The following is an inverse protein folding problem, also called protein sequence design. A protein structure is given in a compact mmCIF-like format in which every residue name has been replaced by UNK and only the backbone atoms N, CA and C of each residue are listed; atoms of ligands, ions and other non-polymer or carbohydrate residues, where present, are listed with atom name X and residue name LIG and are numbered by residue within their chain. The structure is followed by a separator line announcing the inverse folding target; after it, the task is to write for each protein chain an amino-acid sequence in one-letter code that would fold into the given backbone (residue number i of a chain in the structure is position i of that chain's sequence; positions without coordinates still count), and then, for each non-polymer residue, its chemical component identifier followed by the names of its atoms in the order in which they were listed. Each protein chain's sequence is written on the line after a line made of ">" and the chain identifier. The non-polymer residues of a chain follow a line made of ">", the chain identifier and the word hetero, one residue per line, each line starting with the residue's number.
data_IF_141457434481
#
_entry.id   IF_141457434481
#
_cell.length_a   1.000
_cell.length_b   1.000
_cell.length_c   1.000
_cell.angle_alpha   90.00
_cell.angle_beta   90.00
_cell.angle_gamma   90.00
#
_symmetry.space_group_name_H-M   'P 1'
#
loop_
_entity.id
_entity.type
_entity.pdbx_description
1 polymer ?
#
# COMPACT_ATOMS: atom_id res chain seq x y z
N UNK A 1 -6.62 9.27 -4.57
CA UNK A 1 -7.34 9.92 -4.22
C UNK A 1 -8.29 10.23 -5.35
N UNK A 2 -9.63 10.63 -4.96
CA UNK A 2 -10.98 10.55 -5.08
C UNK A 2 -10.81 11.69 -6.74
N UNK A 3 -11.79 11.17 -7.61
CA UNK A 3 -12.06 12.42 -8.59
C UNK A 3 -13.05 13.26 -8.19
N UNK A 4 -12.03 14.29 -8.57
CA UNK A 4 -13.43 15.74 -7.87
C UNK A 4 -14.25 16.11 -8.84
N UNK A 5 -15.04 15.32 -9.68
CA UNK A 5 -15.63 15.53 -10.30
C UNK A 5 -17.29 14.99 -9.40
N UNK A 6 -16.66 13.73 -8.60
CA UNK A 6 -17.59 13.12 -7.36
C UNK A 6 -18.42 14.32 -6.66
N UNK A 7 -17.47 15.11 -6.29
CA UNK A 7 -18.19 16.45 -5.04
C UNK A 7 -18.68 17.54 -5.85
N UNK A 8 -19.01 16.85 -7.26
CA UNK A 8 -19.69 17.78 -8.20
C UNK A 8 -21.23 17.59 -8.35
N UNK A 9 -22.56 18.52 -7.67
CA UNK A 9 -23.42 17.99 -8.14
C UNK A 9 -24.06 18.52 -9.09
N UNK A 10 -23.63 19.88 -9.60
CA UNK A 10 -24.13 20.43 -10.76
C UNK A 10 -23.91 19.98 -12.21
N UNK A 11 -23.01 18.77 -11.97
CA UNK A 11 -22.40 17.57 -13.03
C UNK A 11 -23.37 16.27 -12.61
N UNK A 12 -24.30 16.44 -11.98
CA UNK A 12 -25.03 14.98 -11.38
C UNK A 12 -24.72 14.11 -10.77
N UNK A 13 -23.38 14.56 -9.83
CA UNK A 13 -22.81 13.68 -9.23
C UNK A 13 -23.40 13.88 -7.64
N UNK A 14 -23.34 12.63 -6.70
CA UNK A 14 -24.01 12.69 -5.16
C UNK A 14 -22.60 12.86 -4.54
N UNK A 15 -22.15 13.47 -3.54
CA UNK A 15 -20.95 14.14 -2.70
C UNK A 15 -21.72 13.56 -1.49
N UNK A 16 -22.77 13.05 -0.82
CA UNK A 16 -23.18 12.40 -0.24
C UNK A 16 -22.17 11.06 -0.09
N UNK A 17 -22.45 10.53 -0.83
CA UNK A 17 -21.06 9.02 -0.67
C UNK A 17 -20.49 9.35 -0.27
N UNK A 18 -19.60 10.20 -0.63
CA UNK A 18 -18.26 10.56 -0.04
C UNK A 18 -18.48 10.97 1.75
N UNK A 19 -19.22 11.83 1.67
CA UNK A 19 -19.68 11.46 3.04
C UNK A 19 -19.92 10.96 4.11
N UNK A 20 -20.99 9.84 3.72
CA UNK A 20 -21.38 8.73 3.97
C UNK A 20 -20.02 7.54 4.33
N UNK A 21 -19.25 7.25 3.37
CA UNK A 21 -17.86 6.81 3.23
C UNK A 21 -16.98 7.37 4.70
N UNK A 22 -16.95 8.76 4.64
CA UNK A 22 -16.29 10.02 5.49
C UNK A 22 -16.68 9.22 7.02
N UNK A 23 -17.92 9.33 6.91
CA UNK A 23 -18.68 8.67 8.51
C UNK A 23 -18.48 7.21 9.04
N UNK A 24 -18.34 6.46 7.86
CA UNK A 24 -17.65 4.69 8.27
C UNK A 24 -16.54 4.62 8.15
N UNK A 25 -15.65 5.34 7.87
CA UNK A 25 -14.08 5.57 8.09
C UNK A 25 -13.77 6.43 9.54
N UNK A 26 -15.02 6.88 10.27
CA UNK A 26 -14.99 7.55 11.44
C UNK A 26 -13.82 8.81 11.12
N UNK A 27 -13.82 9.36 10.18
CA UNK A 27 -13.04 11.01 9.57
C UNK A 27 -14.18 11.85 9.74
N UNK A 28 -14.22 13.15 9.53
CA UNK A 28 -14.54 14.11 9.40
C UNK A 28 -15.50 14.51 8.24
N UNK A 29 -16.53 14.68 8.45
CA UNK A 29 -17.00 14.86 7.04
C UNK A 29 -16.82 16.33 6.53
N UNK A 30 -16.91 17.17 7.60
CA UNK A 30 -17.17 18.55 7.04
C UNK A 30 -15.49 18.41 6.01
N UNK A 31 -14.60 18.40 5.92
CA UNK A 31 -13.67 17.96 4.71
C UNK A 31 -14.28 17.96 3.37
N UNK A 32 -15.16 17.23 3.10
CA UNK A 32 -16.27 17.23 1.54
C UNK A 32 -16.61 18.40 1.55
N UNK A 33 -16.94 19.22 1.96
CA UNK A 33 -17.59 20.55 2.10
C UNK A 33 -16.75 21.51 1.86
N UNK A 34 -15.68 21.15 2.40
CA UNK A 34 -14.39 22.41 2.21
C UNK A 34 -14.15 22.16 0.79
N UNK A 35 -13.44 20.70 0.25
CA UNK A 35 -13.38 20.69 -1.10
C UNK A 35 -14.09 21.04 -1.85
N UNK A 36 -15.66 21.24 -1.69
CA UNK A 36 -16.47 21.40 -2.92
C UNK A 36 -16.11 23.19 -2.50
N UNK A 37 -16.09 23.52 -1.50
CA UNK A 37 -16.12 25.03 -1.78
C UNK A 37 -14.55 25.59 -1.96
N UNK A 38 -13.54 25.10 -2.06
CA UNK A 38 -12.34 25.08 -2.37
C UNK A 38 -12.59 25.40 -4.64
N UNK A 39 -12.75 23.66 -4.52
CA UNK A 39 -13.34 23.38 -5.66
C UNK A 39 -14.07 24.71 -6.86
N UNK A 40 -14.86 25.22 -6.49
CA UNK A 40 -15.61 26.33 -6.53
C UNK A 40 -14.89 27.34 -6.59
N UNK A 41 -14.29 27.69 -5.60
CA UNK A 41 -13.08 29.02 -5.64
C UNK A 41 -12.36 28.99 -6.41
N UNK A 42 -11.52 27.97 -7.00
CA UNK A 42 -10.56 27.45 -7.90
C UNK A 42 -11.09 27.62 -9.41
N UNK A 43 -12.28 27.06 -10.13
CA UNK A 43 -13.32 27.04 -10.74
C UNK A 43 -13.64 28.78 -11.07
N UNK A 44 -13.77 29.07 -10.43
CA UNK A 44 -14.20 31.29 -10.07
C UNK A 44 -12.79 31.57 -10.43
N UNK A 45 -12.01 31.33 -10.10
CA UNK A 45 -10.06 32.22 -10.30
C UNK A 45 -9.76 31.58 -11.33
N UNK A 46 -10.08 30.13 -12.03
CA UNK A 46 -9.27 29.84 -13.26
C UNK A 46 -10.53 30.55 -14.18
N UNK A 47 -12.15 30.86 -14.57
CA UNK A 47 -12.48 31.54 -15.72
C UNK A 47 -12.50 33.03 -15.33
N UNK A 48 -12.36 33.92 -14.31
CA UNK A 48 -10.93 34.98 -14.42
C UNK A 48 -9.87 35.44 -15.59
N UNK A 49 -9.17 34.13 -14.57
CA UNK A 49 -8.23 33.92 -15.66
C UNK A 49 -8.34 33.51 -16.95
N UNK A 50 -9.24 32.80 -17.40
CA UNK A 50 -9.99 32.72 -18.84
C UNK A 50 -10.31 34.36 -19.23
N UNK A 51 -10.81 34.52 -18.68
CA UNK A 51 -11.21 36.11 -19.12
C UNK A 51 -10.38 37.50 -19.57
N UNK A 52 -9.31 37.25 -18.65
CA UNK A 52 -8.41 37.70 -18.44
C UNK A 52 -7.47 37.48 -19.44
N UNK A 53 -7.42 36.52 -20.11
CA UNK A 53 -7.03 35.68 -21.54
C UNK A 53 -7.37 36.36 -22.48
N UNK A 54 -8.61 36.13 -22.72
CA UNK A 54 -9.55 36.55 -23.79
C UNK A 54 -9.45 37.98 -23.89
N UNK A 55 -9.75 38.86 -22.89
CA UNK A 55 -9.05 40.56 -23.31
C UNK A 55 -8.11 40.82 -24.02
N UNK A 56 -7.05 40.25 -23.11
CA UNK A 56 -5.62 40.46 -23.80
C UNK A 56 -5.56 40.16 -25.13
N UNK A 57 -6.21 39.37 -25.89
CA UNK A 57 -6.60 38.56 -27.33
C UNK A 57 -7.60 39.76 -28.13
N UNK A 58 -8.17 40.23 -27.38
CA UNK A 58 -8.81 41.72 -28.04
C UNK A 58 -8.22 42.84 -27.91
N UNK A 59 -7.51 42.71 -27.15
CA UNK A 59 -6.85 44.65 -26.93
C UNK A 59 -5.25 44.12 -27.57
N UNK A 60 -4.71 42.92 -28.21
CA UNK A 60 -3.88 42.73 -29.01
C UNK A 60 -3.78 43.07 -30.65
N UNK A 61 -5.19 42.61 -30.28
CA UNK A 61 -6.20 42.24 -32.15
C UNK A 61 -5.81 44.44 -32.32
N UNK A 62 -6.58 44.64 -31.37
CA UNK A 62 -7.15 46.18 -31.32
C UNK A 62 -5.62 46.89 -31.63
N UNK A 63 -4.63 47.01 -30.85
CA UNK A 63 -3.40 47.10 -30.92
C UNK A 63 -3.05 46.71 -32.62
N UNK A 64 -2.73 45.97 -33.29
CA UNK A 64 -2.50 45.54 -34.38
C UNK A 64 -2.61 46.37 -35.41
N UNK A 65 -4.57 46.61 -35.33
CA UNK A 65 -5.43 47.33 -36.24
C UNK A 65 -5.17 48.77 -36.32
N UNK A 66 -4.86 49.46 -35.23
CA UNK A 66 -4.18 50.48 -34.67
C UNK A 66 -2.74 50.71 -35.49
N UNK A 67 -1.72 50.03 -35.36
CA UNK A 67 -0.89 50.01 -36.13
C UNK A 67 -0.56 49.81 -37.43
N UNK A 68 -1.68 49.41 -37.93
CA UNK A 68 -1.47 49.16 -39.41
C UNK A 68 -2.74 50.36 -40.18
N UNK A 69 -3.23 51.06 -39.24
CA UNK A 69 -3.98 52.09 -39.86
C UNK A 69 -3.20 53.22 -39.42
N UNK A 70 -1.80 53.44 -38.51
CA UNK A 70 -0.85 54.11 -38.74
C UNK A 70 -1.66 55.55 -37.67
N UNK A 71 -3.10 55.09 -36.78
CA UNK A 71 -2.80 55.70 -35.68
C UNK A 71 -2.50 55.29 -34.22
N UNK A 72 -2.45 56.00 -33.16
CA UNK A 72 -1.48 56.15 -31.75
C UNK A 72 -2.11 55.15 -31.53
N UNK A 73 -1.33 53.93 -30.75
CA UNK A 73 -1.84 52.82 -30.08
C UNK A 73 -1.20 52.39 -28.44
N UNK A 74 -0.49 54.16 -27.87
CA UNK A 74 0.29 53.90 -27.02
C UNK A 74 -1.00 53.92 -25.89
N UNK A 75 -2.07 53.86 -25.45
CA UNK A 75 -3.06 53.93 -24.52
C UNK A 75 -3.34 52.48 -24.67
N UNK A 76 -3.96 51.86 -25.63
CA UNK A 76 -3.89 50.35 -26.05
C UNK A 76 -3.19 49.33 -25.40
N UNK A 77 -1.67 49.78 -25.95
CA UNK A 77 -0.19 49.54 -25.30
C UNK A 77 -0.62 49.33 -23.79
N UNK A 78 -0.66 50.65 -23.42
CA UNK A 78 -0.94 50.17 -21.51
C UNK A 78 -1.35 49.06 -20.87
N UNK A 79 -2.89 49.22 -21.88
CA UNK A 79 -3.86 48.21 -21.16
C UNK A 79 -3.51 46.72 -21.45
N UNK A 80 -2.64 46.80 -22.76
CA UNK A 80 -2.17 45.68 -22.72
C UNK A 80 -1.10 45.01 -21.81
N UNK A 81 -0.18 45.90 -21.29
CA UNK A 81 0.96 45.59 -20.23
C UNK A 81 0.08 45.64 -18.81
N UNK A 82 -0.42 45.96 -18.75
CA UNK A 82 -1.88 46.10 -17.03
C UNK A 82 -2.64 45.04 -17.02
N UNK A 83 -2.98 44.06 -18.55
CA UNK A 83 -3.62 43.37 -18.62
C UNK A 83 -2.54 41.64 -18.24
N UNK A 84 -1.46 42.11 -18.95
CA UNK A 84 -0.43 40.79 -18.78
C UNK A 84 -0.28 40.55 -17.04
N UNK A 85 0.23 41.85 -16.69
CA UNK A 85 -0.05 41.92 -14.94
C UNK A 85 -1.12 41.27 -13.90
N UNK A 86 -1.78 41.69 -14.26
CA UNK A 86 -3.00 41.35 -13.83
C UNK A 86 -3.46 39.61 -14.07
N UNK A 87 -2.94 38.95 -15.24
CA UNK A 87 -2.87 37.62 -15.44
C UNK A 87 -2.21 37.05 -14.85
N UNK A 88 -0.83 37.35 -14.85
CA UNK A 88 0.22 36.54 -14.28
C UNK A 88 -0.11 36.20 -12.26
N UNK A 89 -0.73 37.74 -11.78
CA UNK A 89 -0.98 37.62 -10.41
C UNK A 89 -2.25 36.37 -10.34
N UNK A 90 -3.26 36.81 -11.16
CA UNK A 90 -4.14 35.54 -11.12
C UNK A 90 -3.26 34.14 -11.25
N UNK A 91 -2.86 34.21 -12.25
CA UNK A 91 -2.52 32.58 -12.77
C UNK A 91 -1.30 32.11 -11.49
N UNK A 92 -1.08 33.03 -10.23
CA UNK A 92 -0.32 32.35 -8.85
C UNK A 92 -1.60 32.04 -8.13
N UNK A 93 -2.28 33.02 -7.83
CA UNK A 93 -4.08 32.89 -7.09
C UNK A 93 -4.52 31.29 -7.43
N UNK A 94 -4.66 31.01 -9.15
CA UNK A 94 -5.00 29.86 -9.55
C UNK A 94 -4.24 28.95 -9.11
N UNK A 95 -3.18 28.53 -9.07
CA UNK A 95 -2.06 27.68 -8.45
C UNK A 95 -2.10 27.48 -6.95
N UNK A 96 -2.21 28.53 -6.45
CA UNK A 96 -2.35 28.25 -4.69
C UNK A 96 -3.33 27.71 -4.86
N UNK A 97 -4.98 28.34 -5.16
CA UNK A 97 -6.03 27.48 -5.03
C UNK A 97 -6.32 26.14 -4.89
N UNK A 98 -5.47 25.74 -6.52
CA UNK A 98 -5.30 24.60 -6.93
C UNK A 98 -4.39 23.50 -5.86
N UNK A 99 -3.61 24.20 -5.81
CA UNK A 99 -2.74 23.55 -4.23
C UNK A 99 -3.39 23.26 -2.88
N UNK A 100 -4.07 24.12 -2.30
CA UNK A 100 -5.28 23.91 -1.67
C UNK A 100 -6.24 23.05 -1.74
N UNK A 101 -6.99 22.76 -2.73
CA UNK A 101 -8.08 22.17 -3.25
C UNK A 101 -7.31 20.88 -2.93
N UNK A 102 -5.77 20.33 -3.65
CA UNK A 102 -5.20 18.94 -3.72
C UNK A 102 -4.93 18.15 -2.52
N UNK A 103 -4.45 19.16 -1.47
CA UNK A 103 -4.23 19.14 -0.15
C UNK A 103 -5.41 18.67 0.73
N UNK A 104 -6.05 19.24 0.36
CA UNK A 104 -7.52 18.63 0.84
C UNK A 104 -8.04 17.15 0.54
N UNK A 105 -8.22 17.19 -0.88
CA UNK A 105 -8.44 15.89 -1.55
C UNK A 105 -7.77 14.84 -1.34
N UNK A 106 -6.09 15.26 -1.02
CA UNK A 106 -5.38 13.78 -0.67
C UNK A 106 -5.79 13.36 0.74
N UNK A 107 -6.38 13.60 1.99
CA UNK A 107 -6.48 13.26 3.00
C UNK A 107 -8.33 12.14 3.00
N UNK A 108 -9.06 12.61 2.18
CA UNK A 108 -9.97 12.23 1.91
C UNK A 108 -9.89 10.47 1.22
N UNK A 109 -9.71 9.46 2.28
CA UNK A 109 -9.70 8.10 1.61
C UNK A 109 -10.55 7.55 0.55
N UNK A 110 -10.24 6.63 -0.09
CA UNK A 110 -11.18 5.85 -0.75
C UNK A 110 -12.63 5.43 -0.61
N UNK A 111 -13.48 5.18 -1.31
CA UNK A 111 -14.98 5.09 -1.23
C UNK A 111 -15.11 3.72 -0.29
N UNK A 112 -15.55 3.37 0.83
CA UNK A 112 -15.49 1.59 1.29
C UNK A 112 -16.64 1.41 1.00
N UNK A 113 -16.76 0.05 0.41
CA UNK A 113 -17.33 -1.00 -0.56
C UNK A 113 -18.24 -1.44 0.48
N UNK A 114 -19.82 -1.52 0.06
CA UNK A 114 -20.81 -1.82 1.15
C UNK A 114 -20.41 -3.16 2.27
N UNK A 115 -20.38 -3.92 1.40
CA UNK A 115 -19.79 -5.17 2.22
C UNK A 115 -18.62 -4.97 3.30
N UNK A 116 -17.75 -3.84 3.84
CA UNK A 116 -17.18 -3.63 4.88
C UNK A 116 -17.94 -3.34 5.89
N UNK A 117 -17.13 -4.34 7.52
CA UNK A 117 -18.26 -4.34 8.62
C UNK A 117 -17.80 -2.75 9.00
N UNK A 118 -18.60 -2.34 10.08
CA UNK A 118 -18.49 -1.08 9.98
C UNK A 118 -18.27 -0.89 11.76
N UNK A 119 -16.99 -0.57 12.18
CA UNK A 119 -16.55 -0.46 13.21
C UNK A 119 -15.08 0.35 13.18
N UNK A 120 -14.61 1.08 14.70
CA UNK A 120 -13.64 1.66 14.70
C UNK A 120 -12.27 0.88 15.43
N UNK A 121 -12.99 -0.49 15.65
CA UNK A 121 -12.24 -2.05 16.61
C UNK A 121 -11.90 -2.39 15.74
N UNK A 122 -11.00 -3.07 15.60
CA UNK A 122 -10.24 -3.94 14.86
C UNK A 122 -10.82 -5.51 16.04
N UNK A 123 -10.98 -5.40 17.26
CA UNK A 123 -11.49 -6.83 17.63
C UNK A 123 -13.23 -6.64 16.98
N UNK A 124 -13.34 -5.99 16.06
CA UNK A 124 -14.81 -6.34 15.42
C UNK A 124 -14.62 -7.00 14.07
N UNK A 125 -13.51 -6.95 13.47
CA UNK A 125 -13.07 -7.65 12.67
C UNK A 125 -13.91 -8.46 12.01
N UNK A 126 -14.78 -9.07 11.44
CA UNK A 126 -15.46 -10.44 10.78
C UNK A 126 -15.10 -11.21 10.13
N UNK A 127 -14.85 -12.48 10.85
CA UNK A 127 -14.01 -13.85 10.38
C UNK A 127 -15.41 -14.28 9.01
N UNK A 128 -14.27 -14.42 7.89
CA UNK A 128 -15.12 -14.69 6.86
C UNK A 128 -15.00 -16.34 6.65
N UNK A 129 -13.97 -16.43 6.73
CA UNK A 129 -13.51 -18.34 6.77
C UNK A 129 -12.59 -18.85 7.76
N UNK A 130 -12.25 -19.73 8.30
CA UNK A 130 -11.37 -20.56 8.83
C UNK A 130 -10.86 -22.19 8.30
N UNK A 131 -9.98 -22.06 8.47
CA UNK A 131 -9.39 -23.48 7.45
C UNK A 131 -8.17 -24.28 8.86
N UNK A 132 -7.58 -25.39 8.93
CA UNK A 132 -7.08 -26.12 9.13
C UNK A 132 -7.12 -26.70 10.98
N UNK A 133 -7.10 -27.37 11.29
CA UNK A 133 -6.12 -27.62 12.82
C UNK A 133 -5.82 -27.12 13.33
N UNK A 134 -6.13 -27.00 14.60
CA UNK A 134 -5.04 -25.69 15.53
C UNK A 134 -4.54 -26.55 16.39
N UNK A 135 -3.59 -26.36 16.80
CA UNK A 135 -2.14 -26.99 17.88
C UNK A 135 -3.06 -26.29 19.24
N UNK A 136 -3.51 -26.93 20.67
CA UNK A 136 -4.09 -26.40 21.18
C UNK A 136 -3.09 -27.50 22.76
N UNK A 137 -2.49 -27.88 22.13
CA UNK A 137 -1.65 -28.29 23.43
C UNK A 137 -0.64 -27.72 24.40
N UNK A 138 -0.57 -27.93 25.84
CA UNK A 138 0.35 -26.64 26.44
C UNK A 138 1.57 -26.59 26.07
N UNK A 139 2.13 -25.91 26.76
CA UNK A 139 3.96 -26.34 26.79
C UNK A 139 4.81 -25.78 25.53
N UNK A 140 4.06 -25.35 24.63
CA UNK A 140 4.80 -25.60 23.48
C UNK A 140 5.04 -24.29 23.25
N UNK A 141 6.53 -24.20 22.97
CA UNK A 141 7.39 -23.67 22.65
C UNK A 141 7.24 -22.14 21.60
N UNK A 142 7.03 -21.04 22.07
CA UNK A 142 7.05 -19.98 20.80
C UNK A 142 8.21 -19.87 20.27
N UNK A 143 8.02 -19.06 18.79
CA UNK A 143 9.17 -18.80 18.01
C UNK A 143 10.36 -18.16 18.57
N UNK A 144 10.17 -17.29 19.15
CA UNK A 144 11.58 -16.50 19.98
C UNK A 144 12.55 -17.64 20.24
N UNK A 145 11.75 -18.28 21.12
CA UNK A 145 12.41 -19.57 21.81
C UNK A 145 13.04 -20.44 20.54
N UNK A 146 12.29 -20.84 19.62
CA UNK A 146 12.29 -22.20 18.61
C UNK A 146 13.79 -21.33 17.82
N UNK A 147 13.65 -20.08 17.49
CA UNK A 147 14.81 -19.87 16.52
C UNK A 147 16.11 -19.84 17.29
N UNK A 148 16.37 -19.64 18.56
CA UNK A 148 17.14 -19.77 19.56
C UNK A 148 18.02 -21.19 19.35
N UNK A 149 16.88 -22.06 20.27
CA UNK A 149 17.42 -23.29 20.24
C UNK A 149 17.32 -24.29 18.79
N UNK A 150 17.03 -23.62 17.23
CA UNK A 150 17.55 -24.24 16.23
C UNK A 150 18.80 -23.42 15.72
N UNK A 151 18.87 -21.98 16.24
CA UNK A 151 20.30 -21.93 15.96
C UNK A 151 20.20 -20.68 14.58
N UNK A 152 18.64 -20.53 14.13
CA UNK A 152 18.46 -20.28 12.62
C UNK A 152 18.87 -18.74 12.65
N UNK A 153 18.90 -18.06 13.70
CA UNK A 153 19.04 -16.61 14.09
C UNK A 153 19.40 -15.94 14.86
N UNK A 154 20.65 -14.78 15.09
CA UNK A 154 21.34 -14.70 16.07
C UNK A 154 20.88 -12.75 16.15
N UNK A 155 19.51 -12.91 17.51
CA UNK A 155 19.64 -11.43 17.92
C UNK A 155 19.63 -10.29 18.28
N UNK A 156 20.76 -11.31 18.80
CA UNK A 156 22.04 -10.42 20.06
C UNK A 156 23.12 -9.69 19.11
N UNK A 157 23.58 -10.76 17.92
CA UNK A 157 24.67 -9.82 16.64
C UNK A 157 23.73 -8.86 15.95
N UNK A 158 22.68 -8.88 15.49
CA UNK A 158 21.71 -8.36 14.97
C UNK A 158 21.46 -7.11 15.90
N UNK A 159 20.94 -7.00 17.06
CA UNK A 159 20.93 -5.67 17.80
C UNK A 159 22.18 -5.21 18.20
N UNK A 160 23.54 -5.61 18.42
CA UNK A 160 24.46 -5.35 18.54
C UNK A 160 24.91 -3.99 17.04
N UNK A 161 24.50 -5.01 16.05
CA UNK A 161 24.67 -4.24 14.68
C UNK A 161 24.27 -2.88 14.28
N UNK A 162 22.55 -3.39 14.04
CA UNK A 162 21.55 -2.63 13.46
C UNK A 162 20.93 -1.80 14.66
N UNK A 163 20.39 -2.31 15.85
CA UNK A 163 19.60 -1.78 17.04
C UNK A 163 18.84 -2.62 17.54
N UNK A 164 17.85 -2.29 18.14
CA UNK A 164 16.61 -3.17 18.29
C UNK A 164 15.88 -3.47 16.87
N UNK A 165 15.71 -4.56 17.41
CA UNK A 165 14.70 -5.46 15.91
C UNK A 165 15.79 -6.10 14.96
N UNK A 166 16.91 -5.64 15.29
CA UNK A 166 17.97 -5.93 14.41
C UNK A 166 18.25 -7.73 14.24
N UNK A 167 18.74 -9.02 13.53
CA UNK A 167 18.94 -9.95 13.37
C UNK A 167 19.81 -10.30 12.17
N UNK A 168 20.32 -11.38 12.51
CA UNK A 168 21.11 -12.41 11.50
C UNK A 168 20.19 -13.36 11.23
N UNK A 169 19.72 -13.69 10.14
CA UNK A 169 19.60 -15.22 9.71
C UNK A 169 20.93 -15.78 9.51
N UNK A 170 20.90 -17.26 10.24
CA UNK A 170 21.95 -18.44 10.00
C UNK A 170 21.95 -19.47 9.27
N UNK A 171 22.42 -20.51 8.54
CA UNK A 171 22.66 -21.79 8.37
C UNK A 171 20.99 -21.98 7.75
N UNK A 172 20.08 -23.27 8.72
CA UNK A 172 19.02 -23.32 8.43
C UNK A 172 18.05 -22.14 7.98
N UNK A 173 17.92 -21.25 8.83
CA UNK A 173 16.87 -20.28 8.75
C UNK A 173 16.81 -19.37 7.27
N UNK A 174 18.71 -19.28 7.17
CA UNK A 174 18.73 -18.58 5.61
C UNK A 174 18.13 -19.38 4.34
N UNK A 175 18.48 -20.60 4.44
CA UNK A 175 17.82 -21.93 3.60
C UNK A 175 16.03 -21.70 3.87
N UNK A 176 15.78 -21.47 4.46
CA UNK A 176 14.25 -21.43 4.98
C UNK A 176 13.40 -20.52 4.20
N UNK A 177 14.74 -19.27 4.69
CA UNK A 177 13.48 -18.05 3.95
C UNK A 177 13.52 -17.77 2.91
N UNK A 178 15.28 -18.54 2.01
CA UNK A 178 15.04 -18.66 0.57
C UNK A 178 14.20 -19.44 -0.43
N UNK A 179 13.77 -20.51 0.86
CA UNK A 179 12.58 -22.00 0.01
C UNK A 179 11.24 -21.03 0.11
N UNK A 180 10.96 -20.02 1.38
CA UNK A 180 9.65 -19.60 1.01
C UNK A 180 9.39 -18.44 0.01
N UNK A 181 10.36 -17.66 -0.69
CA UNK A 181 10.37 -17.01 -1.25
C UNK A 181 10.55 -17.80 -2.73
N UNK A 182 11.37 -18.82 -2.96
CA UNK A 182 11.34 -19.36 -4.52
C UNK A 182 10.04 -20.06 -4.36
N UNK A 183 9.56 -21.12 -3.04
CA UNK A 183 8.33 -21.38 -3.25
C UNK A 183 7.36 -20.65 -3.59
N UNK A 184 7.08 -19.30 -3.09
CA UNK A 184 6.06 -18.36 -3.62
C UNK A 184 6.32 -17.82 -5.00
N UNK A 185 7.28 -17.26 -5.72
CA UNK A 185 7.79 -17.29 -6.82
C UNK A 185 6.81 -18.24 -7.69
N UNK A 186 7.43 -19.98 -7.76
CA UNK A 186 7.37 -20.80 -8.26
C UNK A 186 5.29 -20.90 -8.22
N UNK A 187 4.71 -20.61 -6.98
CA UNK A 187 3.51 -21.17 -7.16
C UNK A 187 2.51 -19.98 -7.95
N UNK A 188 3.42 -18.80 -7.78
CA UNK A 188 2.23 -17.41 -8.46
C UNK A 188 2.75 -17.77 -9.80
N UNK A 189 3.91 -18.12 -10.28
CA UNK A 189 4.16 -18.29 -12.12
C UNK A 189 3.22 -19.07 -12.51
N UNK A 190 3.18 -20.30 -11.60
CA UNK A 190 1.88 -21.55 -11.97
C UNK A 190 0.57 -20.85 -12.16
N UNK A 191 0.41 -19.68 -11.99
CA UNK A 191 -1.02 -19.05 -11.66
C UNK A 191 -1.20 -17.77 -12.65
N UNK A 192 -0.22 -17.58 -13.65
CA UNK A 192 0.24 -16.66 -14.38
C UNK A 192 0.62 -15.22 -14.15
N UNK A 193 1.07 -14.94 -12.94
CA UNK A 193 2.00 -14.23 -12.48
C UNK A 193 3.00 -13.54 -12.83
N UNK A 194 3.84 -12.68 -13.56
CA UNK A 194 5.03 -12.46 -14.45
C UNK A 194 6.13 -11.94 -13.09
N UNK A 195 7.00 -12.69 -12.59
CA UNK A 195 7.81 -12.01 -11.69
C UNK A 195 8.55 -11.02 -11.50
N UNK A 196 8.95 -10.32 -10.86
CA UNK A 196 9.39 -8.57 -10.67
C UNK A 196 10.28 -8.76 -9.55
N UNK A 197 11.37 -8.70 -9.86
CA UNK A 197 12.11 -7.81 -8.47
C UNK A 197 12.38 -6.26 -8.57
N UNK A 198 11.78 -5.75 -7.91
CA UNK A 198 11.39 -4.10 -7.37
C UNK A 198 12.91 -3.65 -7.25
N UNK A 199 13.07 -2.46 -7.50
CA UNK A 199 14.18 -1.22 -7.28
C UNK A 199 13.80 -1.00 -5.07
N UNK A 200 14.38 -1.22 -4.40
CA UNK A 200 14.40 -1.18 -3.05
C UNK A 200 14.26 0.17 -3.08
N UNK A 201 14.28 0.91 -3.57
CA UNK A 201 14.08 2.39 -3.50
C UNK A 201 13.66 3.03 -4.10
N UNK A 202 12.82 4.09 -3.78
CA UNK A 202 12.33 5.36 -4.87
C UNK A 202 12.63 6.51 -4.61
N UNK A 203 12.26 7.44 -5.89
CA UNK A 203 12.81 8.50 -5.86
C UNK A 203 11.70 9.28 -4.58
N UNK A 204 11.74 10.54 -4.45
CA UNK A 204 10.35 11.01 -3.18
C UNK A 204 9.52 11.36 -4.23
N UNK A 205 9.54 12.26 -5.11
CA UNK A 205 8.64 12.26 -5.73
C UNK A 205 7.30 11.23 -6.80
N UNK A 206 8.39 9.92 -6.80
CA UNK A 206 7.26 8.85 -6.91
C UNK A 206 6.78 8.33 -5.81
N UNK A 207 7.48 8.56 -4.95
CA UNK A 207 7.03 7.64 -3.45
C UNK A 207 5.73 8.41 -3.17
N UNK A 208 6.11 9.82 -3.18
CA UNK A 208 4.55 10.59 -2.75
C UNK A 208 3.60 10.32 -3.43
N UNK A 209 3.22 9.97 -5.03
CA UNK A 209 2.17 9.37 -5.70
C UNK A 209 1.66 7.97 -5.12
N UNK A 210 2.52 6.90 -4.35
CA UNK A 210 1.91 5.87 -4.20
C UNK A 210 1.63 5.80 -2.65
N UNK A 211 2.49 6.24 -1.27
CA UNK A 211 2.53 6.51 -0.19
C UNK A 211 1.91 7.61 0.10
N UNK A 212 0.71 7.32 1.83
CA UNK A 212 0.10 8.46 2.44
C UNK A 212 1.48 8.94 3.16
N UNK A 213 0.91 10.46 3.32
CA UNK A 213 1.62 11.40 4.23
C UNK A 213 1.74 10.81 5.48
N UNK A 214 1.14 9.78 6.32
CA UNK A 214 1.51 9.18 7.16
C UNK A 214 2.76 7.94 7.40
N UNK A 215 2.65 7.29 6.40
CA UNK A 215 3.41 6.38 5.74
C UNK A 215 4.73 7.23 6.25
N UNK A 216 5.50 8.87 5.39
CA UNK A 216 6.53 9.19 5.36
C UNK A 216 7.22 9.13 6.57
N UNK A 217 6.12 9.47 8.00
CA UNK A 217 6.90 9.62 9.38
C UNK A 217 6.82 8.37 9.92
N UNK A 218 5.94 7.48 9.56
CA UNK A 218 5.96 6.28 10.72
C UNK A 218 6.50 4.88 10.05
N UNK A 219 6.29 4.82 8.57
CA UNK A 219 7.24 3.91 8.30
C UNK A 219 8.42 3.69 7.43
N UNK A 220 8.70 4.90 6.20
CA UNK A 220 9.19 4.78 5.28
C UNK A 220 10.47 5.05 6.03
N UNK A 221 11.93 4.76 5.74
CA UNK A 221 13.46 5.06 5.78
C UNK A 221 13.45 6.05 4.65
N UNK A 222 14.38 7.39 5.09
CA UNK A 222 14.66 8.34 4.11
C UNK A 222 16.11 7.98 3.31
N UNK A 223 16.74 8.14 2.02
CA UNK A 223 18.09 7.74 1.92
C UNK A 223 18.40 9.15 1.50
N UNK A 224 19.19 9.64 1.98
CA UNK A 224 19.94 10.90 1.72
C UNK A 224 21.14 11.56 1.46
N UNK A 225 21.44 12.03 0.66
CA UNK A 225 23.01 12.06 0.24
C UNK A 225 23.47 12.87 -1.03
N UNK A 226 24.91 13.38 -1.62
CA UNK A 226 24.62 13.86 -2.61
C UNK A 226 23.34 13.54 -3.90
N UNK A 227 22.85 14.81 -4.65
CA UNK A 227 21.64 14.21 -5.40
C UNK A 227 20.21 14.25 -4.47
N UNK A 228 19.04 13.68 -5.02
CA UNK A 228 17.99 13.61 -5.14
C UNK A 228 17.59 12.55 -3.83
N UNK A 229 16.97 12.81 -3.00
CA UNK A 229 16.48 12.15 -1.59
C UNK A 229 15.20 11.03 -2.51
N UNK A 230 15.49 9.74 -1.55
CA UNK A 230 14.99 8.59 -2.23
C UNK A 230 14.52 7.78 -0.72
N UNK A 231 13.91 7.08 -0.85
CA UNK A 231 13.34 6.06 0.33
C UNK A 231 13.41 4.90 -0.03
N UNK A 232 13.45 4.22 0.88
CA UNK A 232 13.78 2.21 0.71
C UNK A 232 12.10 2.58 0.70
N UNK A 233 11.83 1.30 0.34
CA UNK A 233 10.09 0.55 0.17
C UNK A 233 9.91 0.14 1.06
N UNK A 234 8.65 0.09 1.87
CA UNK A 234 8.08 -0.66 3.03
C UNK A 234 6.90 -2.11 1.91
N UNK A 235 7.32 -2.03 0.63
CA UNK A 235 6.49 -3.22 0.36
C UNK A 235 7.11 -3.12 -1.01
N UNK A 236 7.16 -4.04 -1.97
CA UNK A 236 7.32 -4.11 -3.60
C UNK A 236 6.09 -3.57 -3.80
N UNK A 237 4.71 -3.55 -3.33
CA UNK A 237 3.62 -2.79 -4.05
C UNK A 237 3.68 -1.35 -4.37
N UNK A 238 4.35 -0.41 -3.58
CA UNK A 238 5.01 1.08 -4.25
C UNK A 238 5.57 1.11 -5.39
N UNK A 239 6.40 0.26 -5.53
CA UNK A 239 7.21 0.66 -6.67
C UNK A 239 6.15 -0.34 -7.88
N UNK A 240 5.74 -1.82 -7.73
CA UNK A 240 4.65 -1.86 -8.47
C UNK A 240 3.39 -1.19 -9.00
N UNK A 241 3.03 -0.29 -8.11
CA UNK A 241 2.24 0.80 -8.12
C UNK A 241 2.59 1.57 -9.46
N UNK A 242 3.76 1.89 -9.06
CA UNK A 242 4.63 3.29 -10.02
C UNK A 242 5.25 2.38 -11.39
N UNK A 243 5.53 1.48 -11.81
CA UNK A 243 5.88 0.88 -12.85
C UNK A 243 5.28 0.95 -14.38
N UNK A 244 3.64 1.52 -14.01
CA UNK A 244 2.91 2.02 -15.20
C UNK A 244 2.62 3.30 -15.08
N UNK A 245 3.30 4.35 -14.58
CA UNK A 245 3.28 5.86 -13.89
C UNK A 245 3.00 6.03 -15.72
N UNK A 246 2.05 6.96 -15.84
CA UNK A 246 1.69 7.68 -16.88
C UNK A 246 1.04 6.61 -18.56
N UNK A 247 1.11 5.62 -17.82
CA UNK A 247 0.51 4.49 -19.20
C UNK A 247 -0.74 5.11 -19.56
N UNK A 248 -1.06 4.33 -20.73
CA UNK A 248 -2.43 3.89 -21.04
C UNK A 248 -2.45 2.55 -21.20
N UNK A 249 -4.10 1.49 -20.19
CA UNK A 249 -3.41 0.47 -20.45
C UNK A 249 -4.59 -0.29 -21.50
N UNK A 250 -4.33 -0.92 -22.72
CA UNK A 250 -5.14 -1.08 -23.15
C UNK A 250 -6.13 -2.06 -22.66
N UNK A 251 -7.29 -2.65 -22.79
CA UNK A 251 -8.55 -3.68 -22.15
C UNK A 251 -8.24 -5.26 -22.67
N UNK A 252 -7.35 -4.76 -24.06
CA UNK A 252 -6.78 -6.57 -23.99
C UNK A 252 -5.30 -6.76 -23.62
N UNK A 253 -4.86 -6.22 -22.44
CA UNK A 253 -3.86 -6.27 -21.83
C UNK A 253 -3.75 -6.88 -20.17
N UNK A 254 -4.97 -6.40 -19.97
CA UNK A 254 -5.94 -6.10 -18.62
C UNK A 254 -6.65 -8.33 -18.79
N UNK A 255 -6.52 -8.82 -17.42
CA UNK A 255 -5.29 -8.20 -16.20
C UNK A 255 -4.22 -8.34 -16.17
N UNK A 256 -3.90 -7.34 -15.67
CA UNK A 256 -1.75 -7.25 -15.47
C UNK A 256 -1.86 -8.01 -14.40
N UNK A 257 -0.84 -9.26 -14.44
CA UNK A 257 -0.24 -9.68 -13.09
C UNK A 257 0.68 -9.71 -12.73
N UNK A 258 1.38 -9.46 -11.27
CA UNK A 258 2.85 -9.60 -10.91
C UNK A 258 3.10 -10.36 -9.92
N UNK A 259 4.10 -10.96 -9.38
CA UNK A 259 4.63 -11.55 -8.44
C UNK A 259 6.13 -10.37 -7.98
N UNK A 260 5.87 -9.62 -7.24
CA UNK A 260 7.10 -9.02 -6.90
C UNK A 260 7.49 -9.54 -5.64
N UNK A 261 9.09 -9.59 -6.02
CA UNK A 261 9.88 -9.80 -4.62
C UNK A 261 10.84 -8.45 -4.36
N UNK A 262 11.01 -8.53 -3.10
CA UNK A 262 11.79 -7.49 -2.37
C UNK A 262 11.97 -7.68 -0.80
N UNK A 263 13.11 -7.29 -0.76
CA UNK A 263 13.44 -6.70 0.73
C UNK A 263 12.61 -5.73 1.36
N UNK A 264 12.20 -5.31 2.44
CA UNK A 264 10.85 -4.50 2.93
C UNK A 264 11.65 -3.90 4.07
N UNK A 265 11.20 -2.34 4.01
CA UNK A 265 12.14 -1.67 5.26
C UNK A 265 11.14 -1.05 5.89
N UNK A 266 10.67 -0.84 7.65
CA UNK A 266 9.45 -0.39 8.14
C UNK A 266 10.54 0.40 9.61
N UNK A 267 10.03 1.35 9.84
CA UNK A 267 10.74 2.32 10.86
C UNK A 267 9.88 1.28 12.12
N UNK A 268 8.69 1.10 12.09
CA UNK A 268 8.34 0.51 12.94
C UNK A 268 7.58 1.42 14.31
N UNK A 269 7.36 2.59 13.92
CA UNK A 269 7.60 3.50 15.23
C UNK A 269 6.28 3.86 15.76
N UNK A 270 5.15 3.57 15.27
CA UNK A 270 3.86 3.21 15.58
C UNK A 270 3.51 2.25 16.94
N UNK A 271 4.62 1.15 16.57
CA UNK A 271 4.15 -0.02 17.12
C UNK A 271 5.15 -0.16 18.75
N UNK A 272 4.87 0.81 19.10
CA UNK A 272 5.64 0.88 20.25
C UNK A 272 5.38 -0.32 21.65
N UNK A 273 6.43 -0.88 21.77
CA UNK A 273 5.78 -2.02 23.04
C UNK A 273 5.36 -3.36 22.45
N UNK A 274 4.69 -3.48 21.01
CA UNK A 274 4.25 -4.61 20.70
C UNK A 274 5.21 -5.64 19.38
N UNK A 275 5.21 -6.67 20.01
CA UNK A 275 6.04 -8.05 19.28
C UNK A 275 7.63 -7.40 18.89
N UNK A 276 7.97 -7.10 20.30
CA UNK A 276 9.46 -6.38 19.99
C UNK A 276 10.44 -7.79 19.92
N UNK A 277 10.20 -8.79 20.89
CA UNK A 277 11.16 -10.03 20.18
C UNK A 277 10.97 -11.15 18.91
N UNK A 278 12.29 -11.68 18.73
CA UNK A 278 12.56 -12.83 17.82
C UNK A 278 12.18 -11.79 16.17
N UNK A 279 12.02 -12.53 15.80
CA UNK A 279 11.19 -11.63 13.62
C UNK A 279 10.62 -11.53 13.26
N UNK A 280 9.57 -11.48 13.79
CA UNK A 280 7.74 -11.84 13.60
C UNK A 280 7.55 -10.06 13.07
N UNK A 281 8.44 -9.22 13.85
CA UNK A 281 7.92 -7.98 13.69
C UNK A 281 9.81 -6.82 14.10
N UNK A 282 9.96 -6.87 12.92
CA UNK A 282 11.48 -6.22 12.01
C UNK A 282 11.65 -5.29 11.17
N UNK A 283 12.67 -4.45 11.69
CA UNK A 283 12.65 -3.39 10.16
C UNK A 283 12.99 -3.65 9.14
N UNK A 284 13.68 -4.69 8.85
CA UNK A 284 14.21 -5.49 7.90
C UNK A 284 13.36 -7.13 7.40
N UNK A 285 12.50 -7.28 6.35
CA UNK A 285 12.02 -8.71 6.21
C UNK A 285 11.80 -8.87 4.44
N UNK A 286 11.60 -9.89 4.34
CA UNK A 286 11.60 -10.50 2.86
C UNK A 286 10.04 -10.89 2.58
N UNK A 287 9.80 -10.41 1.27
CA UNK A 287 8.43 -10.65 1.21
C UNK A 287 7.51 -10.36 -0.44
N UNK A 288 7.05 -11.90 -0.98
CA UNK A 288 6.36 -12.07 -1.97
C UNK A 288 5.14 -11.40 -2.22
N UNK A 289 4.62 -10.27 -3.26
CA UNK A 289 3.77 -9.70 -2.87
C UNK A 289 3.05 -10.13 -4.79
N UNK A 290 1.39 -10.30 -4.47
CA UNK A 290 0.85 -9.95 -5.73
C UNK A 290 0.26 -8.99 -5.85
N UNK A 291 0.62 -8.60 -6.92
CA UNK A 291 -0.25 -7.27 -7.66
C UNK A 291 -0.44 -7.37 -8.97
N UNK A 292 -2.09 -6.99 -9.03
CA UNK A 292 -2.77 -7.01 -9.81
C UNK A 292 -3.57 -5.77 -10.28
N UNK A 293 -3.22 -5.23 -11.66
CA UNK A 293 -4.03 -3.96 -12.73
C UNK A 293 -5.39 -5.11 -12.95
N UNK A 294 -6.40 -4.29 -13.16
CA UNK A 294 -7.55 -5.12 -13.54
C UNK A 294 -8.52 -3.83 -14.71
N UNK A 295 -9.31 -4.32 -15.08
CA UNK A 295 -10.24 -3.34 -15.68
C UNK A 295 -11.27 -2.77 -14.39
N UNK A 296 -11.81 -1.54 -14.70
CA UNK A 296 -12.38 -1.18 -14.01
C UNK A 296 -14.15 -1.10 -14.24
N UNK A 297 -14.29 -2.10 -15.34
CA UNK A 297 -16.02 -2.20 -15.78
C UNK A 297 -16.27 -3.74 -14.75
N UNK A 298 -17.22 -3.71 -14.61
CA UNK A 298 -18.17 -4.76 -14.03
C UNK A 298 -17.71 -5.25 -12.68
N UNK A 299 -17.54 -6.85 -12.87
CA UNK A 299 -16.85 -7.15 -11.34
C UNK A 299 -15.41 -7.34 -11.17
N UNK A 300 -14.41 -7.27 -12.41
CA UNK A 300 -12.94 -7.83 -12.79
C UNK A 300 -12.38 -7.25 -11.71
N UNK A 301 -12.13 -6.13 -11.05
CA UNK A 301 -11.74 -6.21 -10.16
C UNK A 301 -12.08 -6.60 -7.99
N UNK A 302 -13.01 -7.08 -8.27
CA UNK A 302 -13.93 -7.52 -7.31
C UNK A 302 -13.57 -9.01 -7.23
N UNK A 303 -13.43 -9.79 -8.53
CA UNK A 303 -13.50 -11.01 -8.83
C UNK A 303 -11.85 -11.54 -8.61
N UNK A 304 -10.96 -10.32 -8.83
CA UNK A 304 -9.39 -10.46 -8.78
C UNK A 304 -9.14 -10.17 -7.24
N UNK A 305 -9.81 -9.48 -6.30
CA UNK A 305 -9.79 -9.34 -5.19
C UNK A 305 -10.01 -10.42 -4.29
N UNK A 306 -11.38 -11.37 -4.63
CA UNK A 306 -11.24 -13.15 -4.47
C UNK A 306 -10.63 -13.41 -4.53
N UNK A 307 -9.55 -13.72 -5.62
CA UNK A 307 -8.58 -14.72 -6.73
C UNK A 307 -7.46 -14.43 -5.82
N UNK A 308 -7.45 -13.19 -5.50
CA UNK A 308 -6.17 -13.27 -4.65
C UNK A 308 -5.52 -13.58 -3.48
N UNK A 309 -6.87 -12.96 -2.70
CA UNK A 309 -6.86 -13.69 -1.73
C UNK A 309 -6.81 -15.39 -1.06
N UNK A 310 -7.54 -15.84 -2.40
CA UNK A 310 -7.78 -17.14 -2.55
C UNK A 310 -6.18 -17.82 -2.62
N UNK A 311 -5.60 -17.23 -3.60
CA UNK A 311 -4.17 -17.41 -3.40
C UNK A 311 -3.02 -17.78 -2.49
N UNK A 312 -3.32 -16.53 -1.41
CA UNK A 312 -2.93 -16.49 -0.37
C UNK A 312 -3.03 -17.99 0.51
N UNK A 313 -4.63 -17.88 0.64
CA UNK A 313 -5.08 -19.20 1.06
C UNK A 313 -4.71 -20.41 0.96
N UNK A 314 -4.49 -21.15 -0.28
CA UNK A 314 -4.03 -21.86 -0.97
C UNK A 314 -2.87 -22.25 -0.93
N UNK A 315 -1.42 -21.00 -1.20
CA UNK A 315 -0.21 -21.24 -0.33
C UNK A 315 -0.10 -21.59 1.09
N UNK A 316 -0.99 -20.88 2.09
CA UNK A 316 -1.00 -21.68 3.74
C UNK A 316 -1.35 -22.76 3.68
N UNK A 317 -2.81 -23.01 2.79
CA UNK A 317 -3.13 -24.56 3.18
C UNK A 317 -1.91 -25.35 2.34
N UNK A 318 -1.20 -25.25 1.38
CA UNK A 318 0.32 -25.94 1.07
C UNK A 318 1.17 -26.51 2.35
N UNK A 319 1.08 -25.23 2.61
CA UNK A 319 1.96 -24.84 4.24
C UNK A 319 1.57 -26.01 5.35
N UNK A 320 0.37 -26.31 5.15
CA UNK A 320 -0.74 -26.62 6.26
C UNK A 320 -0.42 -26.03 7.41
N UNK A 321 -0.74 -24.46 7.74
CA UNK A 321 -0.62 -23.73 8.55
C UNK A 321 -2.12 -23.39 8.80
N UNK A 322 -2.74 -23.38 10.09
CA UNK A 322 -4.06 -23.40 10.21
C UNK A 322 -4.61 -21.99 10.11
N UNK A 323 -5.26 -21.26 9.70
CA UNK A 323 -5.54 -19.90 9.87
C UNK A 323 -6.79 -19.39 9.94
N UNK A 324 -7.52 -18.30 9.43
CA UNK A 324 -8.50 -17.89 9.07
C UNK A 324 -8.44 -16.46 8.73
N UNK A 325 -9.59 -15.99 7.62
CA UNK A 325 -9.50 -14.71 7.02
C UNK A 325 -10.61 -14.01 7.40
N UNK A 326 -10.29 -12.64 7.78
CA UNK A 326 -11.36 -11.43 8.43
C UNK A 326 -11.58 -9.89 7.59
N UNK A 327 -12.57 -10.09 7.37
CA UNK A 327 -12.84 -9.14 6.94
C UNK A 327 -12.70 -7.56 7.91
N UNK A 328 -11.97 -6.69 7.48
CA UNK A 328 -11.09 -5.42 8.00
C UNK A 328 -12.43 -4.58 8.30
N UNK A 329 -12.44 -4.07 9.54
CA UNK A 329 -13.52 -2.80 10.04
C UNK A 329 -13.12 -1.68 9.08
N UNK A 330 -14.11 -0.76 8.61
CA UNK A 330 -13.99 0.35 8.03
C UNK A 330 -12.92 1.83 9.01
N UNK A 331 -12.90 1.64 10.32
CA UNK A 331 -11.78 2.39 10.67
C UNK A 331 -10.11 2.21 10.61
N UNK A 332 -10.52 0.99 10.57
CA UNK A 332 -8.92 -0.09 10.04
C UNK A 332 -8.09 0.01 8.74
N UNK A 333 -9.22 0.62 7.78
CA UNK A 333 -8.89 0.76 6.42
C UNK A 333 -8.09 2.13 5.97
N UNK A 334 -6.99 1.69 5.76
CA UNK A 334 -6.21 2.37 5.15
C UNK A 334 -6.99 3.36 4.03
N UNK A 335 -6.06 4.83 3.51
CA UNK A 335 -6.65 5.48 2.74
C UNK A 335 -6.85 5.34 1.03
N UNK A 336 -6.08 3.94 0.72
CA UNK A 336 -6.01 3.36 -0.68
C UNK A 336 -7.17 2.48 -0.71
N UNK A 337 -7.47 1.59 0.30
CA UNK A 337 -8.39 0.62 0.09
C UNK A 337 -9.77 0.55 0.25
N UNK A 338 -10.53 0.02 -0.40
CA UNK A 338 -12.02 0.53 -0.44
C UNK A 338 -12.57 -0.80 0.40
N UNK A 339 -11.87 -2.18 0.18
CA UNK A 339 -11.90 -3.27 0.87
C UNK A 339 -10.73 -4.16 1.22
N UNK A 340 -10.57 -4.41 2.70
CA UNK A 340 -9.41 -5.52 2.62
C UNK A 340 -9.41 -6.72 3.50
N UNK A 341 -8.86 -7.97 3.11
CA UNK A 341 -8.77 -9.17 4.11
C UNK A 341 -7.33 -9.24 4.65
N UNK A 342 -7.68 -9.70 5.45
CA UNK A 342 -6.36 -10.15 6.22
C UNK A 342 -6.22 -11.23 6.55
N UNK A 343 -5.48 -12.33 6.56
CA UNK A 343 -5.09 -14.10 6.96
C UNK A 343 -4.47 -13.93 7.74
N UNK A 344 -4.57 -14.78 8.45
CA UNK A 344 -4.18 -14.58 10.40
C UNK A 344 -4.26 -15.73 10.53
N UNK A 345 -3.04 -16.44 10.83
CA UNK A 345 -2.27 -17.40 10.87
C UNK A 345 -2.10 -17.85 12.13
N UNK A 346 -2.07 -19.47 12.87
CA UNK A 346 -2.63 -19.66 14.48
C UNK A 346 -1.44 -19.58 15.26
N UNK A 347 -0.71 -19.27 16.11
CA UNK A 347 0.39 -18.92 16.52
C UNK A 347 0.09 -20.22 17.98
N UNK A 348 0.62 -21.05 17.87
CA UNK A 348 0.05 -22.22 19.24
C UNK A 348 0.43 -21.82 20.64
N UNK A 349 1.92 -21.27 20.45
CA UNK A 349 2.19 -20.72 21.79
C UNK A 349 1.70 -19.62 22.40
N UNK A 350 1.12 -19.06 22.44
CA UNK A 350 0.20 -17.72 22.04
C UNK A 350 -1.40 -17.80 22.43
N UNK A 351 -1.79 -18.92 21.86
CA UNK A 351 -3.06 -19.75 21.37
C UNK A 351 -3.63 -18.38 20.41
N UNK A 352 -3.56 -17.71 19.41
CA UNK A 352 -4.13 -16.68 19.20
C UNK A 352 -3.62 -16.76 17.65
N UNK A 353 -4.52 -15.64 16.68
CA UNK A 353 -3.98 -15.72 15.56
C UNK A 353 -3.07 -14.28 15.23
N UNK A 354 -2.47 -14.53 14.13
CA UNK A 354 -1.52 -13.38 13.62
C UNK A 354 -1.74 -13.13 12.38
N UNK A 355 -1.29 -11.62 12.07
CA UNK A 355 -1.72 -10.94 10.36
C UNK A 355 -0.42 -11.80 9.82
N UNK A 356 -0.95 -12.46 8.74
CA UNK A 356 0.64 -13.06 7.77
C UNK A 356 0.57 -12.10 6.36
N UNK A 357 -1.02 -12.04 6.36
CA UNK A 357 -1.37 -11.29 4.54
C UNK A 357 -2.30 -10.41 4.81
N UNK A 358 -2.00 -9.31 3.93
CA UNK A 358 -2.94 -8.67 4.44
C UNK A 358 -3.59 -8.19 2.46
N UNK A 359 -4.65 -8.20 1.96
CA UNK A 359 -5.15 -8.43 0.36
C UNK A 359 -6.27 -7.14 0.27
N UNK A 360 -6.18 -6.42 -0.42
CA UNK A 360 -6.50 -4.85 -0.81
C UNK A 360 -7.04 -4.90 -2.11
N UNK A 361 -8.18 -4.13 -2.15
CA UNK A 361 -8.81 -3.56 -3.68
C UNK A 361 -8.43 -2.13 -3.65
N UNK A 362 -7.86 -1.68 -4.15
CA UNK A 362 -7.51 -0.16 -3.60
C UNK A 362 -8.54 0.60 -5.27
N UNK A 363 -9.35 -0.02 -5.77
CA UNK A 363 -9.99 0.79 -7.15
C UNK A 363 -8.97 1.33 -7.83
N UNK A 364 -9.51 2.82 -8.51
CA UNK A 364 -8.47 3.89 -9.25
C UNK A 364 -8.30 4.70 -8.30
N UNK A 365 -8.19 4.42 -6.71
CA UNK A 365 -7.66 5.27 -5.98
C UNK A 365 -6.13 5.68 -6.18
N UNK A 366 -5.17 4.60 -6.39
CA UNK A 366 -3.99 4.84 -6.56
C UNK A 366 -3.51 5.30 -7.88
N UNK A 367 -4.49 4.57 -8.96
CA UNK A 367 -4.19 4.54 -10.27
C UNK A 367 -4.02 6.33 -10.97
N UNK A 368 -5.34 6.91 -10.17
CA UNK A 368 -5.62 8.01 -10.38
C UNK A 368 -4.40 8.95 -9.92
N UNK A 369 -3.50 8.92 -8.72
CA UNK A 369 -2.20 10.15 -8.75
C UNK A 369 -1.73 9.33 -9.14
N UNK A 370 -1.28 7.96 -9.98
CA UNK A 370 -0.50 7.37 -10.66
C UNK A 370 -0.67 7.78 -12.40
N UNK A 371 -1.56 8.49 -12.55
CA UNK A 371 -2.18 8.59 -13.91
C UNK A 371 -1.96 7.47 -15.08
N UNK A 372 -2.22 5.93 -14.39
CA UNK A 372 -2.34 4.82 -15.12
C UNK A 372 -3.72 4.92 -14.95
N UNK A 373 -3.95 4.81 -16.56
CA UNK A 373 -5.30 4.75 -17.60
C UNK A 373 -5.38 3.42 -18.01
N UNK A 374 -7.09 3.59 -18.19
CA UNK A 374 -7.78 2.21 -19.07
C UNK A 374 -7.75 2.94 -20.44
N UNK A 375 -8.15 1.84 -21.17
CA UNK A 375 -8.31 2.98 -22.77
C UNK A 375 -6.92 2.60 -23.30
N UNK A 376 -7.39 4.21 -24.78
CA UNK A 376 -6.25 4.72 -25.28
C UNK A 376 -6.75 6.02 -25.17
N UNK A 377 -5.68 7.17 -25.57
CA UNK A 377 -5.54 8.34 -25.46
C UNK A 377 -6.35 8.76 -26.96
N UNK A 378 -7.90 8.93 -26.88
CA UNK A 378 -8.73 9.98 -27.65
C UNK A 378 -9.08 11.50 -27.60
N UNK A 379 -8.81 11.83 -28.91
CA UNK A 379 -7.82 13.64 -28.85
C UNK A 379 -9.50 14.64 -28.08
N UNK A 380 -10.54 13.34 -28.09
CA UNK A 380 -12.28 14.22 -27.49
C UNK A 380 -12.50 13.91 -26.57
N UNK A 381 -11.85 13.07 -25.65
CA UNK A 381 -12.59 12.47 -24.79
C UNK A 381 -12.20 13.43 -23.17
N UNK A 382 -13.06 13.66 -22.65
CA UNK A 382 -13.09 15.08 -21.35
C UNK A 382 -12.72 14.59 -20.31
N UNK A 383 -13.10 12.82 -20.13
CA UNK A 383 -13.21 12.29 -19.17
C UNK A 383 -11.89 11.38 -18.95
N UNK A 384 -11.36 11.02 -18.50
CA UNK A 384 -10.18 9.82 -18.21
C UNK A 384 -10.49 8.72 -17.74
N UNK A 385 -10.88 7.64 -17.80
CA UNK A 385 -10.67 6.18 -17.23
C UNK A 385 -9.63 5.66 -16.66
N UNK A 386 -9.62 5.20 -15.40
CA UNK A 386 -8.45 4.59 -14.65
C UNK A 386 -8.89 2.91 -14.71
N UNK A 387 -7.87 2.12 -14.33
CA UNK A 387 -7.06 1.10 -13.90
C UNK A 387 -7.72 0.86 -12.45
N UNK A 388 -8.25 -0.65 -11.94
CA UNK A 388 -8.07 -0.84 -10.87
C UNK A 388 -6.86 -1.21 -10.54
N UNK A 389 -6.41 -0.94 -9.00
CA UNK A 389 -5.10 -1.49 -8.72
C UNK A 389 -5.28 -2.46 -7.50
N UNK A 390 -4.59 -3.32 -7.51
CA UNK A 390 -5.06 -4.47 -6.05
C UNK A 390 -3.43 -5.04 -5.80
N UNK A 391 -3.44 -5.05 -4.33
CA UNK A 391 -2.43 -5.60 -4.05
C UNK A 391 -2.85 -7.00 -2.91
N UNK A 392 -2.00 -7.91 -2.81
CA UNK A 392 -1.93 -9.32 -1.74
C UNK A 392 -0.66 -9.29 -0.97
N UNK A 393 -0.58 -9.21 -0.17
CA UNK A 393 0.55 -10.52 0.77
C UNK A 393 0.62 -12.04 0.02
N UNK A 394 1.64 -12.50 -0.51
CA UNK A 394 1.63 -13.98 -0.79
C UNK A 394 2.01 -14.68 0.81
N UNK A 395 3.06 -14.29 1.09
CA UNK A 395 4.12 -14.62 1.87
C UNK A 395 5.19 -13.12 2.68
N UNK A 396 4.70 -12.76 3.93
CA UNK A 396 5.85 -12.36 4.11
C UNK A 396 7.02 -13.32 5.24
N UNK A 397 7.96 -13.43 5.20
CA UNK A 397 8.37 -14.44 4.94
C UNK A 397 9.14 -15.06 6.42
N UNK A 398 9.65 -13.98 6.86
CA UNK A 398 9.92 -13.72 8.68
C UNK A 398 8.78 -13.87 9.20
N UNK A 399 7.54 -13.66 9.20
CA UNK A 399 6.24 -14.08 9.94
C UNK A 399 5.95 -15.20 9.60
N UNK A 400 6.36 -15.92 8.63
CA UNK A 400 5.91 -17.12 8.30
C UNK A 400 6.79 -18.23 8.42
N UNK A 401 8.14 -17.76 8.31
CA UNK A 401 8.76 -18.90 9.14
C UNK A 401 8.44 -18.67 10.77
N UNK A 402 8.33 -17.56 11.66
CA UNK A 402 7.90 -17.97 12.92
C UNK A 402 6.49 -18.54 13.11
N UNK A 403 5.78 -18.88 11.91
CA UNK A 403 4.26 -19.94 11.87
C UNK A 403 4.46 -20.70 11.86
N UNK A 404 5.66 -21.26 10.75
CA UNK A 404 6.41 -22.43 10.55
C UNK A 404 6.97 -23.25 11.88
N UNK A 405 7.97 -22.38 12.37
CA UNK A 405 8.48 -23.36 13.99
C UNK A 405 7.73 -23.92 14.57
N UNK A 406 7.18 -22.59 15.24
CA UNK A 406 5.51 -22.77 16.18
C UNK A 406 4.60 -23.90 15.64
N UNK A 407 4.21 -24.38 14.52
CA UNK A 407 3.21 -25.05 14.15
C UNK A 407 3.89 -26.87 13.99
N UNK A 408 5.50 -26.72 13.60
CA UNK A 408 5.06 -27.80 13.24
C UNK A 408 6.73 -28.16 14.19
N UNK A 409 6.84 -27.48 15.31
CA UNK A 409 8.07 -28.05 16.29
C UNK A 409 7.56 -29.81 16.81
N UNK A 410 8.61 -30.22 17.73
CA UNK A 410 8.58 -31.43 17.99
C UNK A 410 9.67 -30.94 19.20
N UNK A 411 9.99 -32.57 20.21
CA UNK A 411 10.13 -32.75 21.42
C UNK A 411 11.77 -32.03 21.38
N UNK A 412 12.59 -32.26 19.56
CA UNK A 412 13.57 -32.05 19.46
C UNK A 412 14.06 -31.09 18.45
N UNK A 413 13.37 -30.49 17.82
CA UNK A 413 13.24 -29.87 16.74
C UNK A 413 11.58 -29.40 16.02
N UNK A 414 12.39 -28.72 15.00
CA UNK A 414 11.11 -28.77 13.90
C UNK A 414 11.14 -29.04 12.69
N UNK A 415 10.34 -29.89 12.59
CA UNK A 415 10.02 -30.48 11.03
C UNK A 415 9.50 -29.45 9.75
N UNK A 416 10.15 -29.79 8.50
CA UNK A 416 10.05 -28.59 7.34
C UNK A 416 8.81 -29.49 6.83
N UNK A 417 7.71 -28.32 6.38
CA UNK A 417 6.79 -28.48 5.18
C UNK A 417 6.96 -29.14 4.11
N UNK A 418 6.27 -30.26 3.90
CA UNK A 418 6.67 -31.20 2.55
C UNK A 418 6.47 -30.47 1.09
N UNK A 419 6.01 -29.31 1.03
CA UNK A 419 6.22 -28.48 0.20
C UNK A 419 7.56 -27.28 -0.28
N UNK A 420 8.30 -27.03 1.22
CA UNK A 420 9.78 -26.78 1.24
C UNK A 420 10.64 -27.37 1.31
N UNK A 421 10.52 -29.16 1.01
CA UNK A 421 11.57 -30.22 1.49
C UNK A 421 12.51 -29.62 -0.33
N UNK A 422 11.57 -29.41 -0.96
CA UNK A 422 13.10 -29.41 -2.47
C UNK A 422 13.55 -28.66 -2.52
N UNK A 423 12.86 -27.16 -1.94
CA UNK A 423 13.84 -25.86 -2.01
C UNK A 423 14.96 -26.17 -0.68
N UNK A 424 15.07 -26.69 0.09
CA UNK A 424 15.41 -27.11 1.44
C UNK A 424 16.98 -28.51 1.19
N UNK A 425 16.76 -28.79 -0.32
CA UNK A 425 18.08 -29.38 -0.57
C UNK A 425 17.08 -30.97 -0.08
N UNK A 426 15.98 -31.27 0.21
CA UNK A 426 15.70 -32.48 0.61
C UNK A 426 15.59 -33.20 1.68
N UNK A 427 15.86 -32.14 2.50
CA UNK A 427 15.87 -31.82 4.35
C UNK A 427 14.56 -31.71 4.59
N UNK A 428 13.82 -33.08 5.88
CA UNK A 428 13.05 -32.81 6.41
C UNK A 428 12.16 -32.93 7.60
N UNK A 429 13.62 -32.32 8.06
CA UNK A 429 13.68 -32.03 10.32
C UNK A 429 15.14 -30.97 10.19
N UNK A 430 14.56 -30.04 11.22
CA UNK A 430 15.56 -29.09 12.03
C UNK A 430 15.84 -29.32 13.04
N UNK A 431 17.03 -30.15 13.66
CA UNK A 431 17.24 -30.61 15.40
C UNK A 431 17.84 -29.34 15.75
N UNK A 432 17.33 -29.51 17.05
CA UNK A 432 17.68 -28.43 18.11
C UNK A 432 19.19 -28.30 17.97
N UNK A 433 20.06 -27.52 18.08
CA UNK A 433 21.91 -27.01 17.94
C UNK A 433 21.93 -26.77 19.13
N UNK A 434 20.94 -25.63 20.23
CA UNK A 434 21.90 -25.43 21.38
C UNK A 434 20.40 -25.72 22.44
N UNK A 435 21.02 -25.88 24.07
CA UNK A 435 20.97 -26.19 24.84
C UNK A 435 19.21 -25.28 25.05
N UNK A 436 18.58 -25.41 25.61
CA UNK A 436 17.37 -24.74 26.17
C UNK A 436 17.95 -23.74 27.68
N UNK A 437 17.69 -22.15 27.33
CA UNK A 437 18.04 -21.65 28.61
C UNK A 437 17.55 -22.02 29.39
N UNK A 438 17.85 -21.90 30.64
CA UNK A 438 17.31 -22.25 31.91
C UNK A 438 16.22 -21.36 32.32
N UNK A 439 15.30 -21.60 32.80
CA UNK A 439 14.17 -21.17 33.31
C UNK A 439 14.27 -19.56 33.93
N UNK A 440 14.45 -18.39 33.38
CA UNK A 440 14.77 -17.12 34.17
C UNK A 440 13.44 -17.12 35.17
N UNK A 441 13.45 -17.51 36.49
CA UNK A 441 12.79 -17.38 37.63
C UNK A 441 12.23 -15.59 37.47
N UNK A 442 10.83 -15.46 37.47
CA UNK A 442 10.22 -14.49 36.92
C UNK A 442 10.71 -13.39 38.22
N UNK A 443 11.15 -12.34 38.20
CA UNK A 443 11.63 -11.69 39.46
C UNK A 443 10.16 -11.11 39.46
N UNK A 444 9.27 -11.63 40.66
CA UNK A 444 8.50 -10.43 40.59
C UNK A 444 8.17 -9.46 41.20
N UNK A 445 7.93 -8.47 40.22
CA UNK A 445 7.14 -7.03 40.12
C UNK A 445 6.79 -6.63 41.48
N UNK A 446 7.47 -6.23 42.74
CA UNK A 446 6.48 -5.58 43.74
C UNK A 446 5.70 -4.75 43.35
N UNK A 447 4.68 -4.94 44.43
CA UNK A 447 3.45 -4.10 43.72
C UNK A 447 3.44 -2.37 43.58
#
# INVERSE_FOLDING_TARGET
>A
MLDINLFREEKGNNPEIIRESQRRRFKAVEIVDEVIQLDKEWRQRQFELENLRKEFNKINKRVAQLRIAGEDATDVIKDTEENKRLAAEKEVEVREALTQLNSKLEVIGNLVHDSVPISNDEENNAVIRSWGEKRMEPKLKNHVELVELLGIADLKKGAEVAGGRGFYLKGAGVRLNQALINFGLDFLEKRGYTELQTPFFMRKDIMAKCAQLAQFDEELYKVTGEGDDKYLIATAEQPLCSYHIDDWIHPSQLPLRYAGYSSCFRKEAGSHGRDTLGIFRVHQFEKVEQFCITSPDGSDSWEMHEEMIKNSEDFYKSLNLPYHVVAIVSGALNDAAAKKYDLEAWFPASQTYRELVSCSNCTDYQSRKLETRYGQKKSNEQTKKYVHLLNSTLTATERTLCCIVENYQREDGVDIPEVLQPFMGGKTFLPFKNKPAPEVKGKKSKA
#
